data_IF_403611009149
#
_entry.id   IF_403611009149
#
_cell.length_a   1.000
_cell.length_b   1.000
_cell.length_c   1.000
_cell.angle_alpha   90.00
_cell.angle_beta   90.00
_cell.angle_gamma   90.00
#
_symmetry.space_group_name_H-M   'P 1'
#
loop_
_entity.id
_entity.type
_entity.pdbx_description
1 polymer ?
#
# COMPACT_ATOMS: atom_id res chain seq x y z
N UNK A 1 -6.81 -38.28 -12.88
CA UNK A 1 -6.28 -37.66 -13.02
C UNK A 1 -6.73 -36.48 -12.65
N UNK A 2 -6.90 -36.22 -12.65
CA UNK A 2 -7.38 -35.04 -12.63
C UNK A 2 -6.84 -34.21 -12.00
N UNK A 3 -6.66 -34.18 -11.68
CA UNK A 3 -6.45 -33.80 -10.65
C UNK A 3 -5.31 -32.89 -11.10
N UNK A 4 -5.06 -33.07 -11.08
CA UNK A 4 -3.91 -31.98 -11.67
C UNK A 4 -5.00 -31.09 -12.08
N UNK A 5 -5.67 -31.19 -12.67
CA UNK A 5 -6.36 -29.91 -12.74
C UNK A 5 -6.35 -28.70 -11.99
N UNK A 6 -6.62 -29.47 -11.09
CA UNK A 6 -7.06 -28.61 -9.96
C UNK A 6 -6.07 -27.48 -10.18
N UNK A 7 -4.99 -27.78 -10.21
CA UNK A 7 -3.43 -27.29 -9.76
C UNK A 7 -3.90 -25.89 -10.94
N UNK A 8 -4.52 -26.01 -12.19
CA UNK A 8 -4.44 -25.90 -13.28
C UNK A 8 -5.12 -24.24 -13.02
N UNK A 9 -6.45 -24.32 -12.18
CA UNK A 9 -6.94 -23.62 -12.30
C UNK A 9 -6.49 -22.94 -11.19
N UNK A 10 -6.09 -22.60 -10.39
CA UNK A 10 -5.86 -21.60 -9.54
C UNK A 10 -4.80 -20.76 -9.89
N UNK A 11 -3.91 -21.18 -11.01
CA UNK A 11 -2.97 -20.33 -11.36
C UNK A 11 -3.89 -19.57 -12.29
N UNK A 12 -5.22 -19.41 -12.43
CA UNK A 12 -5.55 -18.64 -13.32
C UNK A 12 -5.42 -17.21 -13.18
N UNK A 13 -5.53 -16.57 -13.89
CA UNK A 13 -5.33 -15.16 -13.79
C UNK A 13 -6.76 -14.82 -13.56
N UNK A 14 -7.30 -15.56 -13.39
CA UNK A 14 -8.64 -14.73 -13.25
C UNK A 14 -8.33 -14.02 -12.00
N UNK A 15 -7.17 -14.70 -11.37
CA UNK A 15 -6.60 -14.75 -10.18
C UNK A 15 -6.60 -13.43 -9.86
N UNK A 16 -6.79 -11.93 -10.84
CA UNK A 16 -6.56 -10.87 -10.98
C UNK A 16 -7.54 -10.84 -10.05
N UNK A 17 -7.33 -9.73 -8.85
CA UNK A 17 -8.41 -9.30 -8.06
C UNK A 17 -8.79 -8.03 -8.46
N UNK A 18 -9.54 -7.39 -8.54
CA UNK A 18 -9.94 -6.17 -8.76
C UNK A 18 -9.06 -5.00 -7.65
N UNK A 19 -8.66 -3.90 -8.41
CA UNK A 19 -7.66 -3.07 -7.39
C UNK A 19 -8.16 -1.98 -7.86
N UNK A 20 -7.54 -0.54 -6.75
CA UNK A 20 -7.81 0.42 -6.93
C UNK A 20 -6.38 1.20 -6.63
N UNK A 21 -6.41 2.12 -7.08
CA UNK A 21 -4.96 3.20 -7.30
C UNK A 21 -5.06 3.89 -5.79
N UNK A 22 -4.03 3.80 -5.10
CA UNK A 22 -3.27 4.39 -4.06
C UNK A 22 -2.84 5.47 -4.35
N UNK A 23 -2.98 6.95 -3.89
CA UNK A 23 -2.45 7.81 -4.09
C UNK A 23 -1.48 8.39 -2.40
N UNK A 24 -0.46 8.37 -2.32
CA UNK A 24 0.19 8.82 -1.17
C UNK A 24 1.04 10.42 -1.27
N UNK A 25 0.31 11.59 -0.92
CA UNK A 25 1.20 12.80 -0.48
C UNK A 25 1.72 12.65 0.68
N UNK A 26 2.67 13.68 1.17
CA UNK A 26 3.00 14.13 2.38
C UNK A 26 4.41 14.28 2.39
N UNK A 27 5.11 14.42 3.24
CA UNK A 27 6.61 14.77 4.12
C UNK A 27 6.96 14.10 5.11
N UNK A 28 8.12 13.66 5.13
CA UNK A 28 9.29 13.78 4.54
C UNK A 28 9.33 12.67 3.11
N UNK A 29 9.90 13.50 2.09
CA UNK A 29 9.72 12.86 1.12
C UNK A 29 10.84 10.93 0.90
N UNK A 30 11.77 10.79 2.11
CA UNK A 30 12.61 9.92 2.18
C UNK A 30 11.87 8.91 3.32
N UNK A 31 10.59 9.27 3.72
CA UNK A 31 10.06 8.45 4.71
C UNK A 31 9.79 7.10 4.39
N UNK A 32 9.84 6.24 4.91
CA UNK A 32 9.61 4.81 4.09
C UNK A 32 8.37 4.11 4.08
N UNK A 33 7.58 3.72 3.08
CA UNK A 33 6.18 3.54 3.14
C UNK A 33 6.23 2.04 3.15
N UNK A 34 5.09 1.37 3.91
CA UNK A 34 4.91 -0.14 3.99
C UNK A 34 3.29 -0.46 3.87
N UNK A 35 3.32 -1.65 3.05
CA UNK A 35 1.88 -1.74 2.93
C UNK A 35 1.38 -2.96 3.68
N UNK A 36 0.34 -3.13 4.58
CA UNK A 36 0.17 -5.01 4.76
C UNK A 36 1.55 -5.49 5.45
N UNK A 37 2.21 -4.41 6.14
CA UNK A 37 3.83 -5.33 6.82
C UNK A 37 4.62 -5.51 5.32
N UNK A 38 4.77 -5.09 4.51
CA UNK A 38 5.48 -5.13 3.02
C UNK A 38 6.08 -3.75 2.70
N UNK A 39 7.32 -3.59 2.44
CA UNK A 39 7.99 -2.43 1.99
C UNK A 39 7.48 -2.17 0.88
N UNK A 40 7.18 -1.18 0.24
CA UNK A 40 6.96 -0.37 -1.02
C UNK A 40 8.11 0.43 -1.43
N UNK A 41 8.73 0.84 -0.92
CA UNK A 41 9.56 2.37 -1.07
C UNK A 41 9.51 3.48 -0.42
N UNK A 42 10.13 4.62 -0.65
CA UNK A 42 10.42 5.64 -0.28
C UNK A 42 8.85 6.39 -1.00
N UNK A 43 8.48 7.50 0.22
CA UNK A 43 7.66 7.96 -0.37
C UNK A 43 7.35 9.00 -1.33
N UNK A 44 8.48 9.62 -1.88
CA UNK A 44 8.62 10.42 -2.71
C UNK A 44 8.28 9.56 -4.28
N UNK A 45 8.60 8.54 -4.15
CA UNK A 45 8.66 7.87 -5.49
C UNK A 45 7.32 7.05 -5.46
N UNK A 46 6.63 6.64 -4.47
CA UNK A 46 5.07 5.91 -4.08
C UNK A 46 4.27 7.24 -4.32
N UNK A 47 4.81 8.60 -4.13
CA UNK A 47 4.10 9.86 -4.47
C UNK A 47 4.22 9.94 -6.21
N UNK A 48 4.82 9.41 -6.97
CA UNK A 48 4.99 9.34 -8.04
C UNK A 48 4.32 8.57 -9.26
N UNK A 49 4.56 7.04 -8.15
CA UNK A 49 4.23 5.97 -9.13
C UNK A 49 2.42 5.69 -9.00
N UNK A 50 2.25 6.07 -7.31
CA UNK A 50 1.24 5.32 -6.81
C UNK A 50 1.09 4.52 -6.86
N UNK A 51 -0.12 3.43 -6.02
CA UNK A 51 0.27 1.87 -5.78
C UNK A 51 -1.12 1.44 -5.91
N UNK A 52 -1.24 0.26 -6.73
CA UNK A 52 -2.32 -0.56 -6.92
C UNK A 52 -2.80 -1.60 -5.12
N UNK A 53 -4.15 -0.89 -4.93
CA UNK A 53 -4.15 -1.72 -4.13
C UNK A 53 -5.64 -2.62 -4.13
N UNK A 54 -5.19 -4.25 -4.10
CA UNK A 54 -6.49 -4.82 -4.22
C UNK A 54 -7.39 -4.80 -2.88
N UNK A 55 -8.40 -4.63 -3.32
CA UNK A 55 -10.02 -4.61 -2.91
C UNK A 55 -9.66 -4.84 -1.42
N UNK A 56 -10.04 -4.28 -0.23
CA UNK A 56 -10.43 -4.87 0.70
C UNK A 56 -9.75 -3.62 2.12
N UNK A 57 -9.35 -4.35 2.98
CA UNK A 57 -8.61 -3.43 4.11
C UNK A 57 -7.35 -3.65 3.65
N UNK A 58 -6.55 -2.63 4.31
CA UNK A 58 -5.01 -2.47 4.29
C UNK A 58 -4.39 -1.26 5.08
N UNK A 59 -3.20 -2.18 5.54
CA UNK A 59 -2.45 -1.13 6.39
C UNK A 59 -1.59 -0.72 5.74
N UNK A 60 -1.79 0.91 6.43
CA UNK A 60 -0.47 1.42 5.26
C UNK A 60 -0.01 2.36 6.65
N UNK A 61 1.39 1.95 6.29
CA UNK A 61 2.14 2.72 7.50
C UNK A 61 3.55 3.45 6.72
N UNK A 62 3.94 4.84 7.63
CA UNK A 62 4.70 5.22 6.94
C UNK A 62 5.33 5.71 8.00
N UNK A 63 7.26 5.97 7.85
CA UNK A 63 7.75 6.40 9.47
C UNK A 63 8.98 7.04 8.24
N UNK A 64 9.90 7.83 9.31
CA UNK A 64 11.18 8.58 8.77
C UNK A 64 11.37 8.35 10.23
N UNK A 65 13.27 8.72 10.63
CA UNK A 65 14.01 8.82 11.30
C UNK A 65 13.84 10.37 11.67
N UNK A 66 12.94 10.48 13.14
CA UNK A 66 13.41 11.44 13.70
C UNK A 66 11.62 12.14 13.55
N UNK A 67 10.67 10.89 13.22
CA UNK A 67 9.28 11.47 13.45
C UNK A 67 8.81 10.40 13.97
N UNK A 68 7.11 10.96 13.99
CA UNK A 68 6.73 9.77 15.02
C UNK A 68 6.28 9.07 13.57
N UNK A 69 5.94 7.72 14.17
CA UNK A 69 5.26 6.80 12.71
C UNK A 69 3.72 7.16 12.44
N UNK A 70 3.21 6.63 11.18
CA UNK A 70 1.97 6.66 11.15
C UNK A 70 1.62 5.79 10.36
N UNK A 71 0.38 5.28 11.10
CA UNK A 71 -0.29 3.82 10.39
C UNK A 71 -1.65 4.31 10.23
N UNK A 72 -1.99 4.00 9.16
CA UNK A 72 -4.03 4.07 8.89
C UNK A 72 -4.31 2.60 8.05
N UNK A 73 -5.69 2.64 8.69
CA UNK A 73 -6.27 1.13 7.91
C UNK A 73 -6.94 1.79 7.46
N UNK A 74 -6.98 1.76 6.00
CA UNK A 74 -7.49 2.29 4.93
C UNK A 74 -8.85 0.85 3.86
N UNK A 75 -9.98 1.40 3.50
CA UNK A 75 -10.63 0.21 3.04
C UNK A 75 -10.49 0.82 1.67
N UNK A 76 -10.17 -0.06 0.76
CA UNK A 76 -10.12 0.19 -0.61
C UNK A 76 -11.38 -0.41 -1.46
N UNK A 77 -12.47 0.13 -1.60
CA UNK A 77 -13.77 0.42 -2.30
C UNK A 77 -13.07 0.91 -3.86
N UNK A 78 -13.98 0.66 -4.77
CA UNK A 78 -13.62 0.76 -6.37
C UNK A 78 -13.24 2.21 -6.40
N UNK A 79 -12.45 2.69 -5.82
CA UNK A 79 -12.60 4.11 -6.14
C UNK A 79 -11.23 4.26 -5.43
N UNK A 80 -10.84 5.58 -6.10
CA UNK A 80 -9.42 5.52 -6.20
C UNK A 80 -9.49 6.28 -4.36
N UNK A 81 -8.20 5.91 -3.63
CA UNK A 81 -7.99 6.29 -2.54
C UNK A 81 -6.65 7.33 -2.33
N UNK A 82 -7.02 8.44 -1.46
CA UNK A 82 -6.18 9.78 -1.76
C UNK A 82 -5.40 10.21 -0.12
N UNK A 83 -4.52 9.68 0.44
CA UNK A 83 -4.00 10.51 1.88
C UNK A 83 -3.13 11.33 2.19
N UNK A 84 -3.09 11.95 2.71
CA UNK A 84 -1.82 12.90 2.88
C UNK A 84 -1.46 12.84 3.71
N UNK A 85 -0.50 12.51 4.31
CA UNK A 85 0.42 12.14 5.29
C UNK A 85 1.66 13.05 5.53
N UNK A 86 1.41 13.59 6.77
CA UNK A 86 2.17 14.78 7.34
C UNK A 86 2.74 14.25 8.26
N UNK A 87 4.28 13.18 8.45
CA UNK A 87 4.60 12.83 9.68
C UNK A 87 5.38 13.89 10.72
N UNK A 88 4.76 13.56 11.91
CA UNK A 88 5.45 14.74 13.10
C UNK A 88 6.76 14.65 13.76
N UNK A 89 7.79 15.55 13.72
CA UNK A 89 9.00 15.39 13.93
C UNK A 89 8.96 15.25 15.33
N UNK A 90 9.55 14.43 16.17
CA UNK A 90 9.48 13.92 17.78
C UNK A 90 10.31 15.18 17.87
N UNK A 91 10.21 16.02 19.25
CA UNK A 91 11.08 17.01 19.78
C UNK A 91 12.27 16.60 20.31
N UNK A 92 13.31 17.35 20.44
CA UNK A 92 14.16 16.88 20.80
C UNK A 92 14.37 17.30 22.60
#
# INVERSE_FOLDING_TARGET
MPVALAGCEWNLPHAKAPTVSLRLLGTPPDATVTIDDEYVGPLSVVMVRGVALPVGSHRISVEAQGYFPWDKIVEAKRQLVRLDVRLVPIPD
#
